data_IF_017477942089
#
_entry.id   IF_017477942089
#
_cell.length_a   1.000
_cell.length_b   1.000
_cell.length_c   1.000
_cell.angle_alpha   90.00
_cell.angle_beta   90.00
_cell.angle_gamma   90.00
#
_symmetry.space_group_name_H-M   'P 1'
#
loop_
_entity.id
_entity.type
_entity.pdbx_description
1 polymer ?
#
# COMPACT_ATOMS: atom_id res chain seq x y z
N UNK A 1 -37.92 -2.60 -11.25
CA UNK A 1 -39.19 -2.95 -11.55
C UNK A 1 -40.54 -2.48 -11.63
N UNK A 2 -40.84 -1.79 -11.66
CA UNK A 2 -42.08 -0.91 -12.48
C UNK A 2 -42.18 -1.22 -13.79
N UNK A 3 -40.86 -1.02 -14.74
CA UNK A 3 -41.52 -1.24 -15.78
C UNK A 3 -42.22 -2.91 -16.25
N UNK A 4 -40.89 -3.88 -15.51
CA UNK A 4 -41.32 -5.03 -15.42
C UNK A 4 -42.92 -5.61 -15.14
N UNK A 5 -43.43 -4.95 -13.85
CA UNK A 5 -44.74 -5.03 -13.23
C UNK A 5 -45.98 -4.45 -14.42
N UNK A 6 -45.33 -3.54 -15.28
CA UNK A 6 -46.73 -3.13 -16.68
C UNK A 6 -46.32 -3.95 -17.59
N UNK A 7 -44.90 -4.68 -18.28
CA UNK A 7 -44.70 -5.40 -19.27
C UNK A 7 -45.01 -6.64 -19.19
N UNK A 8 -45.14 -7.21 -17.74
CA UNK A 8 -45.46 -8.18 -17.52
C UNK A 8 -46.42 -9.29 -18.76
N UNK A 9 -46.00 -10.29 -19.26
CA UNK A 9 -46.92 -10.71 -20.30
C UNK A 9 -47.91 -11.75 -19.79
N UNK A 10 -48.41 -12.09 -18.39
CA UNK A 10 -48.81 -13.05 -17.83
C UNK A 10 -49.91 -12.57 -17.30
N UNK A 11 -49.53 -11.25 -16.13
CA UNK A 11 -50.43 -10.89 -14.71
C UNK A 11 -49.44 -8.92 -15.01
N UNK A 12 -49.56 -8.55 -16.65
CA UNK A 12 -49.24 -6.89 -16.43
C UNK A 12 -50.13 -6.00 -16.18
N UNK A 13 -50.05 -4.94 -15.25
CA UNK A 13 -51.14 -4.33 -14.50
C UNK A 13 -51.20 -2.58 -15.60
N UNK A 14 -51.91 -2.73 -15.59
CA UNK A 14 -52.31 -0.71 -15.60
C UNK A 14 -51.54 0.01 -15.20
N UNK A 15 -50.72 0.83 -15.96
CA UNK A 15 -49.31 2.12 -15.58
C UNK A 15 -49.83 2.07 -13.95
N UNK A 16 -51.10 2.61 -13.57
CA UNK A 16 -51.25 3.65 -11.94
C UNK A 16 -51.46 1.75 -11.33
N UNK A 17 -52.14 0.67 -11.33
CA UNK A 17 -51.88 -0.27 -10.40
C UNK A 17 -50.22 -0.57 -10.81
N UNK A 18 -49.80 -0.97 -11.38
CA UNK A 18 -47.97 -1.21 -11.13
C UNK A 18 -47.36 -0.45 -10.55
N UNK A 19 -47.50 0.98 -10.88
CA UNK A 19 -46.71 2.08 -9.72
C UNK A 19 -47.01 1.96 -8.37
N UNK A 20 -48.54 1.56 -8.15
CA UNK A 20 -48.77 1.25 -6.59
C UNK A 20 -48.62 0.18 -6.37
N UNK A 21 -48.21 -1.08 -6.89
CA UNK A 21 -47.77 -2.22 -6.34
C UNK A 21 -46.30 -1.85 -6.09
N UNK A 22 -45.47 -1.36 -6.90
CA UNK A 22 -43.65 -1.23 -6.70
C UNK A 22 -43.75 -0.27 -5.34
N UNK A 23 -44.56 0.78 -5.82
CA UNK A 23 -44.35 1.74 -3.94
C UNK A 23 -44.42 0.87 -2.93
N UNK A 24 -45.84 -0.08 -2.66
CA UNK A 24 -45.94 -0.57 -1.95
C UNK A 24 -44.62 -1.83 -1.69
N UNK A 25 -44.64 -2.38 -2.67
CA UNK A 25 -42.86 -3.51 -2.58
C UNK A 25 -41.71 -2.76 -2.13
N UNK A 26 -41.80 -1.32 -2.28
CA UNK A 26 -40.49 -0.53 -2.01
C UNK A 26 -40.95 0.21 -0.70
N UNK A 27 -42.57 -0.10 0.25
CA UNK A 27 -42.68 0.67 1.56
C UNK A 27 -42.34 2.18 1.06
N UNK A 28 -43.31 2.13 0.24
CA UNK A 28 -43.61 3.74 -0.34
C UNK A 28 -44.87 4.07 -0.18
N UNK A 29 -45.23 5.55 -0.13
CA UNK A 29 -46.68 6.07 -0.31
C UNK A 29 -47.13 6.31 -1.26
N UNK A 30 -48.47 6.52 -1.55
CA UNK A 30 -49.25 6.71 -2.77
C UNK A 30 -48.71 8.30 -3.53
N UNK A 31 -48.00 8.72 -3.09
CA UNK A 31 -47.26 10.18 -3.34
C UNK A 31 -46.19 9.35 -4.71
N UNK A 32 -45.35 8.65 -3.86
CA UNK A 32 -43.89 8.10 -4.59
C UNK A 32 -44.77 7.02 -5.82
N UNK A 33 -45.67 6.48 -5.86
CA UNK A 33 -46.20 5.92 -7.16
C UNK A 33 -46.81 7.17 -7.61
N UNK A 34 -47.14 8.21 -8.02
CA UNK A 34 -47.20 9.04 -8.88
C UNK A 34 -46.24 9.68 -9.14
N UNK A 35 -45.11 10.01 -8.56
CA UNK A 35 -43.89 10.26 -8.93
C UNK A 35 -43.14 8.79 -10.08
N UNK A 36 -42.93 8.00 -9.65
CA UNK A 36 -42.57 6.84 -10.16
C UNK A 36 -42.92 6.75 -12.02
N UNK A 37 -45.00 6.70 -11.66
CA UNK A 37 -45.71 7.41 -12.81
C UNK A 37 -45.07 7.79 -13.69
N UNK A 38 -44.97 9.29 -12.90
CA UNK A 38 -44.95 10.72 -13.75
C UNK A 38 -43.03 10.29 -14.78
N UNK A 39 -42.24 10.22 -13.94
CA UNK A 39 -41.15 9.90 -14.35
C UNK A 39 -40.40 8.97 -15.42
N UNK A 40 -41.23 7.75 -15.26
CA UNK A 40 -41.56 6.81 -16.48
C UNK A 40 -42.23 7.37 -17.58
N UNK A 41 -43.07 8.01 -18.02
CA UNK A 41 -43.80 8.79 -18.80
C UNK A 41 -42.68 9.68 -19.81
N UNK A 42 -41.99 10.35 -18.15
CA UNK A 42 -40.94 11.24 -18.77
C UNK A 42 -39.53 10.88 -20.09
N UNK A 43 -39.40 9.79 -19.38
CA UNK A 43 -38.65 9.06 -19.69
C UNK A 43 -38.75 8.34 -20.88
N UNK A 44 -40.05 7.79 -20.84
CA UNK A 44 -40.14 7.32 -22.32
C UNK A 44 -40.70 8.45 -23.71
N UNK A 45 -41.11 9.51 -23.34
CA UNK A 45 -41.14 10.41 -24.18
C UNK A 45 -39.63 11.05 -24.62
N UNK A 46 -39.09 11.38 -23.66
CA UNK A 46 -37.49 12.11 -24.03
C UNK A 46 -35.92 11.40 -23.76
N UNK A 47 -36.48 10.07 -23.98
CA UNK A 47 -35.58 8.99 -23.45
C UNK A 47 -33.98 9.76 -22.55
N UNK A 48 -34.58 10.29 -21.83
CA UNK A 48 -33.79 10.56 -20.70
C UNK A 48 -34.13 11.00 -19.71
N UNK A 49 -32.90 10.72 -18.60
CA UNK A 49 -33.64 10.33 -17.05
C UNK A 49 -33.58 11.58 -16.28
N UNK A 50 -34.71 11.60 -15.78
CA UNK A 50 -35.09 12.45 -14.95
C UNK A 50 -34.04 13.78 -14.10
N UNK A 51 -33.70 14.40 -14.64
CA UNK A 51 -32.44 15.32 -14.32
C UNK A 51 -32.93 16.00 -12.86
N UNK A 52 -31.97 16.21 -11.59
CA UNK A 52 -32.48 16.38 -10.38
C UNK A 52 -32.30 18.33 -10.45
N UNK A 53 -33.27 19.23 -10.83
CA UNK A 53 -33.72 20.07 -10.64
C UNK A 53 -33.23 20.97 -9.46
N UNK A 54 -33.36 20.10 -8.61
CA UNK A 54 -33.06 21.02 -7.38
C UNK A 54 -32.25 20.93 -6.39
N UNK A 55 -30.61 20.15 -6.68
CA UNK A 55 -29.53 20.25 -6.21
C UNK A 55 -28.38 19.66 -6.92
N UNK A 56 -27.53 20.63 -7.57
CA UNK A 56 -26.34 19.51 -7.49
C UNK A 56 -25.03 19.08 -6.79
N UNK A 57 -24.79 17.90 -6.95
CA UNK A 57 -23.90 17.00 -5.80
C UNK A 57 -22.78 17.99 -5.50
N UNK A 58 -22.79 18.77 -4.71
CA UNK A 58 -21.88 19.58 -4.16
C UNK A 58 -21.40 19.62 -2.73
N UNK A 59 -22.64 19.11 -2.03
CA UNK A 59 -22.74 18.39 -0.69
C UNK A 59 -22.61 17.16 -0.39
N UNK A 60 -21.55 16.53 -0.28
CA UNK A 60 -21.52 15.09 0.46
C UNK A 60 -22.34 15.18 1.71
N UNK A 61 -22.91 13.68 1.27
CA UNK A 61 -24.22 13.04 2.76
C UNK A 61 -23.15 13.14 3.76
N UNK A 62 -21.84 13.66 3.64
CA UNK A 62 -20.87 14.22 5.12
C UNK A 62 -21.63 15.40 5.71
N UNK A 63 -21.99 16.32 4.96
CA UNK A 63 -22.50 17.51 5.38
C UNK A 63 -23.45 17.68 6.18
N UNK A 64 -24.13 16.14 6.14
CA UNK A 64 -25.49 16.61 6.81
C UNK A 64 -25.20 16.71 8.27
N UNK A 65 -25.61 17.44 9.20
CA UNK A 65 -25.18 17.00 10.46
C UNK A 65 -25.50 15.84 11.29
N UNK A 66 -26.84 15.63 10.97
CA UNK A 66 -27.34 14.03 11.45
C UNK A 66 -26.29 12.79 11.18
N UNK A 67 -26.24 12.84 9.59
CA UNK A 67 -25.39 11.92 9.43
C UNK A 67 -24.34 11.66 9.74
N UNK A 68 -23.37 13.04 9.61
CA UNK A 68 -22.09 13.37 10.12
C UNK A 68 -21.94 12.91 12.12
N UNK A 69 -23.34 12.77 12.80
CA UNK A 69 -23.34 13.19 13.92
C UNK A 69 -23.14 11.56 14.00
N UNK A 70 -23.94 10.91 13.37
CA UNK A 70 -24.15 9.20 13.55
C UNK A 70 -22.83 8.52 12.53
N UNK A 71 -22.48 8.92 11.72
CA UNK A 71 -21.28 8.38 11.44
C UNK A 71 -19.92 8.94 11.89
N UNK A 72 -19.84 9.57 12.51
CA UNK A 72 -18.51 9.84 13.75
C UNK A 72 -18.74 9.14 15.38
N UNK A 73 -20.08 8.95 15.68
CA UNK A 73 -20.73 8.09 16.99
C UNK A 73 -20.01 6.32 16.22
N UNK A 74 -20.21 6.17 14.88
CA UNK A 74 -20.07 4.69 14.70
C UNK A 74 -18.26 4.62 14.45
N UNK A 75 -17.82 5.64 14.05
CA UNK A 75 -16.22 5.92 14.13
C UNK A 75 -15.66 5.79 14.86
N UNK A 76 -16.26 6.21 16.48
CA UNK A 76 -15.65 6.50 17.44
C UNK A 76 -15.93 5.18 18.48
N UNK A 77 -17.20 4.55 18.11
CA UNK A 77 -17.35 2.71 18.17
C UNK A 77 -16.35 1.75 17.65
N UNK A 78 -15.81 2.38 16.61
CA UNK A 78 -14.53 1.13 16.09
C UNK A 78 -13.56 2.25 16.60
N UNK A 79 -12.59 1.29 17.52
CA UNK A 79 -11.44 1.75 18.30
C UNK A 79 -10.77 2.92 17.42
N UNK A 80 -10.29 3.78 17.98
CA UNK A 80 -9.35 4.19 17.21
C UNK A 80 -8.16 4.06 16.47
N UNK A 81 -8.20 3.27 15.13
CA UNK A 81 -6.76 2.33 14.85
C UNK A 81 -6.45 3.86 14.28
N UNK A 82 -4.70 3.99 14.60
CA UNK A 82 -4.08 4.66 13.79
C UNK A 82 -3.84 5.14 12.01
N UNK A 83 -4.77 6.30 11.23
CA UNK A 83 -4.44 5.95 10.12
C UNK A 83 -3.07 6.19 9.91
N UNK A 84 -2.37 5.27 8.91
CA UNK A 84 -1.38 5.39 8.22
C UNK A 84 -1.06 6.64 7.98
N UNK A 85 -0.60 7.65 7.78
CA UNK A 85 -0.60 9.08 7.04
C UNK A 85 0.09 8.47 6.00
N UNK A 86 -0.57 9.07 4.40
CA UNK A 86 0.27 8.11 3.44
C UNK A 86 1.74 8.70 3.26
N UNK A 87 2.23 7.67 3.50
CA UNK A 87 4.36 8.68 3.13
C UNK A 87 4.22 8.64 1.82
N UNK A 88 3.50 8.61 1.12
CA UNK A 88 3.82 8.85 -0.93
C UNK A 88 3.56 10.41 -0.59
N UNK A 89 3.59 10.81 0.41
CA UNK A 89 3.04 12.35 0.21
C UNK A 89 4.69 13.11 0.97
N UNK A 90 5.47 12.25 1.38
CA UNK A 90 6.65 13.02 2.27
C UNK A 90 7.51 13.69 0.85
N UNK A 91 8.19 14.80 0.90
CA UNK A 91 9.36 15.48 -0.02
C UNK A 91 10.52 14.73 -0.60
N UNK A 92 10.84 13.97 0.50
CA UNK A 92 11.89 13.19 -0.12
C UNK A 92 11.55 11.85 -1.33
N UNK A 93 10.05 11.23 -0.89
CA UNK A 93 9.99 10.53 -2.01
C UNK A 93 9.34 10.99 -2.92
N UNK A 94 8.55 12.15 -2.94
CA UNK A 94 8.02 12.77 -4.00
C UNK A 94 9.63 13.31 -4.93
N UNK A 95 10.81 13.76 -4.53
CA UNK A 95 11.50 14.14 -5.09
C UNK A 95 12.40 13.22 -5.81
N UNK A 96 12.35 12.06 -5.31
CA UNK A 96 13.24 10.62 -5.73
C UNK A 96 12.09 10.40 -7.08
N UNK A 97 10.53 10.33 -6.61
CA UNK A 97 10.14 9.68 -8.14
C UNK A 97 10.33 10.60 -9.29
N UNK A 98 10.23 12.16 -8.76
CA UNK A 98 10.16 12.84 -9.75
C UNK A 98 11.66 13.51 -10.39
N UNK A 99 12.77 12.81 -10.07
CA UNK A 99 14.02 13.27 -10.18
C UNK A 99 14.83 11.90 -10.81
N UNK A 100 14.44 10.71 -10.11
CA UNK A 100 15.04 9.59 -10.01
C UNK A 100 14.51 8.40 -11.06
N UNK A 101 13.39 8.19 -10.52
CA UNK A 101 12.62 7.16 -10.98
C UNK A 101 11.70 6.99 -11.85
N UNK A 102 11.35 8.13 -11.92
CA UNK A 102 10.24 8.72 -13.52
C UNK A 102 11.15 8.88 -14.70
N UNK A 103 11.97 9.67 -14.29
CA UNK A 103 13.38 10.09 -15.94
C UNK A 103 14.26 8.54 -15.93
N UNK A 104 14.04 7.63 -14.97
CA UNK A 104 15.26 5.99 -15.77
C UNK A 104 13.79 5.27 -16.19
N UNK A 105 12.56 5.48 -15.62
CA UNK A 105 11.54 4.53 -16.03
C UNK A 105 10.95 5.16 -17.49
N UNK A 106 11.63 6.41 -18.13
CA UNK A 106 10.88 7.14 -18.99
C UNK A 106 12.13 6.14 -19.96
N UNK A 107 13.90 5.76 -19.95
CA UNK A 107 14.32 5.27 -20.53
C UNK A 107 13.84 4.36 -21.05
N UNK A 108 13.10 3.27 -20.90
CA UNK A 108 12.74 1.96 -20.68
C UNK A 108 11.15 2.35 -22.10
N UNK A 109 10.15 3.61 -21.63
CA UNK A 109 9.02 3.71 -22.34
C UNK A 109 8.84 3.00 -24.00
N UNK A 110 9.87 3.05 -24.58
CA UNK A 110 10.06 2.93 -26.05
C UNK A 110 10.63 1.33 -25.94
N UNK A 111 10.90 0.74 -25.12
CA UNK A 111 11.36 -0.94 -24.96
C UNK A 111 10.14 -1.72 -24.66
N UNK A 112 9.05 -1.49 -23.83
CA UNK A 112 8.46 -1.65 -22.88
C UNK A 112 6.72 -1.68 -23.50
N UNK A 113 6.02 -2.50 -23.22
CA UNK A 113 4.60 -2.84 -23.64
C UNK A 113 4.12 -2.04 -22.86
N UNK A 114 2.81 -1.40 -23.51
CA UNK A 114 2.11 0.06 -23.02
C UNK A 114 0.28 -0.76 -23.36
N UNK A 115 -0.51 -0.41 -22.73
CA UNK A 115 -1.84 -0.94 -22.77
C UNK A 115 -3.07 -0.08 -22.89
N UNK A 116 -3.74 0.14 -23.08
CA UNK A 116 -5.06 1.21 -22.70
C UNK A 116 -5.90 0.39 -21.45
N UNK A 117 -6.81 0.61 -21.10
CA UNK A 117 -7.66 0.88 -20.01
C UNK A 117 -8.66 -0.52 -20.53
N UNK A 118 -8.95 -1.08 -21.95
CA UNK A 118 -9.36 -2.09 -22.67
C UNK A 118 -8.48 -3.17 -22.52
N UNK A 119 -7.19 -3.12 -22.66
CA UNK A 119 -6.37 -4.15 -22.37
C UNK A 119 -5.97 -4.29 -23.93
N UNK A 120 -6.00 -3.51 -24.68
CA UNK A 120 -5.42 -3.10 -26.16
C UNK A 120 -4.13 -3.17 -26.19
N UNK A 121 -2.94 -3.35 -27.03
CA UNK A 121 -1.33 -2.87 -26.90
C UNK A 121 -1.08 -1.68 -27.60
N UNK A 122 -0.95 -0.64 -26.90
CA UNK A 122 -1.20 1.12 -27.39
C UNK A 122 0.20 0.63 -28.76
N UNK A 123 0.18 1.74 -29.45
CA UNK A 123 1.13 1.98 -30.37
C UNK A 123 2.75 2.41 -30.13
N UNK A 124 3.65 1.93 -29.97
CA UNK A 124 4.81 2.15 -29.25
C UNK A 124 5.40 3.87 -29.58
N UNK A 125 5.40 4.61 -28.34
CA UNK A 125 5.91 6.21 -28.10
C UNK A 125 7.25 6.08 -28.69
N UNK A 126 7.91 6.17 -29.62
CA UNK A 126 8.96 6.50 -30.55
C UNK A 126 9.58 7.85 -29.53
N UNK A 127 10.90 8.73 -29.20
CA UNK A 127 11.29 9.64 -28.76
C UNK A 127 10.98 10.67 -30.13
N UNK A 128 10.70 11.87 -30.43
CA UNK A 128 10.19 12.49 -31.79
C UNK A 128 11.46 12.75 -32.36
N UNK A 129 12.70 12.42 -32.11
CA UNK A 129 13.96 12.84 -32.71
C UNK A 129 14.53 12.13 -33.56
N UNK A 130 13.78 10.50 -34.00
CA UNK A 130 14.29 9.31 -34.30
C UNK A 130 13.82 9.28 -35.81
N UNK A 131 14.50 9.26 -36.71
CA UNK A 131 14.27 9.10 -38.50
C UNK A 131 13.77 7.70 -38.16
N UNK A 132 12.79 7.28 -39.48
CA UNK A 132 11.88 5.92 -39.40
C UNK A 132 12.34 5.07 -39.68
N UNK A 133 13.59 5.29 -40.88
CA UNK A 133 14.94 4.38 -41.22
C UNK A 133 15.46 3.95 -40.65
N UNK A 134 15.58 3.98 -39.58
CA UNK A 134 16.75 3.77 -38.61
C UNK A 134 16.24 3.18 -37.33
N UNK A 135 15.45 2.45 -37.06
CA UNK A 135 14.42 1.86 -36.07
C UNK A 135 15.58 0.39 -35.93
N UNK A 136 16.55 0.61 -34.79
CA UNK A 136 17.21 -0.60 -34.14
C UNK A 136 15.97 -1.91 -33.87
N UNK A 137 15.95 -3.20 -34.29
CA UNK A 137 15.12 -3.83 -33.73
C UNK A 137 15.49 -4.27 -32.22
N UNK A 138 14.98 -2.85 -31.53
CA UNK A 138 15.62 -3.02 -30.20
C UNK A 138 15.02 -4.09 -29.60
N UNK A 139 15.48 -5.11 -28.64
CA UNK A 139 14.79 -5.67 -27.57
C UNK A 139 13.78 -5.42 -26.94
N UNK A 140 12.41 -5.82 -26.38
CA UNK A 140 11.30 -5.74 -25.61
C UNK A 140 11.90 -6.39 -24.07
N UNK A 141 11.32 -5.16 -23.53
CA UNK A 141 11.92 -5.44 -22.08
C UNK A 141 10.42 -6.11 -21.54
N UNK A 142 10.29 -6.52 -20.25
CA UNK A 142 9.42 -7.45 -19.61
C UNK A 142 9.69 -7.06 -18.30
N UNK A 143 8.83 -5.85 -18.07
CA UNK A 143 8.91 -5.44 -16.07
C UNK A 143 8.18 -6.46 -15.25
N UNK A 144 8.75 -6.70 -14.59
CA UNK A 144 8.66 -7.79 -13.09
C UNK A 144 8.48 -6.82 -11.81
N UNK A 145 7.24 -6.59 -11.58
CA UNK A 145 7.25 -5.95 -10.15
C UNK A 145 7.01 -6.85 -8.95
N UNK A 146 8.07 -6.53 -7.87
CA UNK A 146 7.63 -7.61 -7.00
C UNK A 146 7.09 -6.79 -5.16
N UNK A 147 6.64 -7.48 -5.31
CA UNK A 147 5.76 -7.11 -3.97
C UNK A 147 5.67 -8.01 -2.30
N UNK A 148 5.52 -7.54 -1.22
CA UNK A 148 5.37 -8.59 -0.08
C UNK A 148 4.34 -8.44 0.70
N UNK A 149 2.79 -9.11 0.40
CA UNK A 149 1.72 -8.92 1.42
C UNK A 149 1.96 -10.02 2.18
N UNK A 150 1.72 -9.72 3.61
CA UNK A 150 1.19 -10.15 4.82
C UNK A 150 -0.21 -10.09 5.79
N UNK A 151 -0.72 -11.66 5.21
CA UNK A 151 -1.93 -11.64 6.04
C UNK A 151 -2.08 -12.33 7.38
N UNK A 152 -2.87 -11.84 8.36
CA UNK A 152 -3.22 -12.06 9.36
C UNK A 152 -4.34 -13.39 9.82
N UNK A 153 -4.41 -14.52 10.69
CA UNK A 153 -5.31 -15.28 10.93
C UNK A 153 -6.92 -14.45 11.47
N UNK A 154 -6.84 -13.52 11.85
CA UNK A 154 -7.39 -12.79 12.64
C UNK A 154 -7.61 -11.60 12.50
N UNK A 155 -7.16 -11.21 10.97
CA UNK A 155 -7.28 -9.95 10.17
C UNK A 155 -8.87 -9.55 9.99
N UNK A 156 -9.19 -8.42 10.44
CA UNK A 156 -10.40 -7.26 10.35
C UNK A 156 -11.35 -8.68 11.07
N UNK A 157 -11.42 -9.24 11.98
CA UNK A 157 -12.51 -9.57 13.36
C UNK A 157 -12.49 -8.67 14.37
N UNK A 158 -12.36 -7.07 14.58
CA UNK A 158 -12.09 -6.19 15.19
C UNK A 158 -14.09 -5.83 15.65
N UNK A 159 -14.78 -6.41 14.61
CA UNK A 159 -16.31 -5.68 15.17
C UNK A 159 -17.29 -6.76 15.15
N UNK A 160 -17.70 -7.04 16.54
CA UNK A 160 -19.08 -8.04 16.61
C UNK A 160 -19.71 -7.44 17.40
N UNK A 161 -21.23 -7.97 17.17
CA UNK A 161 -22.37 -7.43 18.16
C UNK A 161 -22.17 -8.36 19.53
N UNK A 162 -22.16 -7.54 20.61
CA UNK A 162 -21.94 -8.20 21.92
C UNK A 162 -23.19 -7.81 22.81
N UNK A 163 -23.86 -8.88 23.35
CA UNK A 163 -25.22 -8.54 24.32
C UNK A 163 -24.50 -7.66 25.38
N UNK A 164 -25.85 -6.44 25.55
CA UNK A 164 -25.35 -5.83 26.53
C UNK A 164 -24.93 -6.12 28.51
N UNK A 165 -25.30 -7.50 28.61
CA UNK A 165 -24.22 -8.55 29.54
C UNK A 165 -22.95 -8.61 29.55
N UNK A 166 -22.68 -8.56 28.31
CA UNK A 166 -21.14 -9.11 28.01
C UNK A 166 -20.38 -8.88 28.69
N UNK A 167 -19.67 -9.48 29.73
CA UNK A 167 -18.16 -8.94 30.02
C UNK A 167 -16.94 -8.82 29.05
N UNK A 168 -16.42 -7.69 29.75
CA UNK A 168 -15.00 -7.77 28.77
C UNK A 168 -14.16 -8.50 28.86
N UNK A 169 -13.20 -9.48 27.90
CA UNK A 169 -12.79 -10.60 27.88
C UNK A 169 -11.28 -10.04 26.98
N UNK A 170 -10.03 -9.76 27.87
CA UNK A 170 -9.01 -9.16 27.16
C UNK A 170 -8.43 -10.60 26.15
N UNK A 171 -8.17 -9.42 24.94
CA UNK A 171 -7.78 -10.47 23.92
C UNK A 171 -6.49 -10.57 24.14
N UNK A 172 -5.74 -11.74 23.23
CA UNK A 172 -4.85 -11.89 22.82
C UNK A 172 -4.15 -11.37 22.67
N UNK A 173 -2.92 -10.84 22.85
CA UNK A 173 -1.86 -9.25 22.07
C UNK A 173 -1.61 -9.68 20.42
N UNK A 174 -1.84 -9.32 19.68
CA UNK A 174 -2.08 -9.33 18.43
C UNK A 174 -3.19 -10.09 17.15
N UNK A 175 -2.70 -9.54 16.05
CA UNK A 175 -3.74 -10.70 14.64
C UNK A 175 -3.69 -12.16 14.37
N UNK A 176 -2.88 -13.30 15.50
CA UNK A 176 -2.78 -14.36 15.69
C UNK A 176 -1.33 -14.45 14.39
N UNK A 177 -1.36 -15.83 14.04
CA UNK A 177 -0.55 -16.50 12.77
C UNK A 177 -0.64 -15.71 11.58
N UNK A 178 0.42 -15.17 11.19
CA UNK A 178 0.79 -14.61 10.00
C UNK A 178 1.47 -15.43 8.72
N UNK A 179 0.62 -15.13 7.20
CA UNK A 179 1.73 -15.61 6.35
C UNK A 179 2.06 -14.48 5.21
N UNK A 180 2.94 -14.57 4.94
CA UNK A 180 3.36 -13.41 3.81
C UNK A 180 3.28 -14.09 2.87
N UNK A 181 2.78 -13.09 1.36
CA UNK A 181 3.31 -13.62 0.64
C UNK A 181 3.71 -12.66 -0.24
N UNK A 182 5.11 -13.45 -0.89
CA UNK A 182 6.10 -12.99 -1.77
C UNK A 182 5.61 -13.29 -3.30
N UNK A 183 6.13 -12.33 -3.85
CA UNK A 183 5.67 -12.94 -6.06
C UNK A 183 5.93 -11.72 -7.14
N UNK A 184 6.44 -11.81 -7.98
CA UNK A 184 6.28 -11.25 -9.44
C UNK A 184 5.04 -11.03 -10.26
N UNK A 185 5.37 -9.72 -10.15
CA UNK A 185 4.08 -9.35 -11.46
C UNK A 185 4.31 -8.82 -12.76
N UNK A 186 3.69 -8.72 -13.77
CA UNK A 186 4.08 -8.32 -15.06
C UNK A 186 2.78 -7.87 -15.80
N UNK A 187 2.77 -6.73 -16.89
CA UNK A 187 1.51 -6.45 -17.32
C UNK A 187 1.49 -7.47 -18.13
N UNK A 188 2.72 -8.08 -19.14
CA UNK A 188 2.10 -8.98 -20.11
C UNK A 188 1.98 -10.01 -20.01
N UNK A 189 2.68 -10.61 -18.72
CA UNK A 189 2.17 -11.67 -18.26
C UNK A 189 1.44 -12.15 -17.02
N UNK A 190 1.25 -11.53 -15.89
CA UNK A 190 0.27 -11.40 -14.72
C UNK A 190 1.81 -12.00 -14.22
N UNK A 191 1.06 -13.06 -12.65
CA UNK A 191 1.95 -13.56 -11.99
C UNK A 191 2.75 -14.65 -12.45
N UNK A 192 3.95 -14.59 -11.94
CA UNK A 192 5.48 -15.12 -12.37
C UNK A 192 5.25 -16.08 -12.52
N UNK A 193 4.96 -16.96 -13.58
CA UNK A 193 4.80 -18.97 -13.46
C UNK A 193 5.29 -19.14 -14.82
N UNK A 194 5.57 -20.61 -15.07
CA UNK A 194 5.50 -21.15 -16.39
C UNK A 194 4.38 -21.23 -17.15
N UNK A 195 4.28 -21.44 -18.83
CA UNK A 195 3.43 -21.14 -19.54
C UNK A 195 2.44 -22.83 -19.23
N UNK A 196 3.23 -23.41 -18.66
CA UNK A 196 2.32 -24.38 -18.63
C UNK A 196 1.22 -24.46 -16.99
N UNK A 197 2.23 -23.24 -15.98
CA UNK A 197 1.26 -22.79 -14.98
C UNK A 197 2.02 -24.23 -13.48
N UNK A 198 3.21 -25.08 -14.21
CA UNK A 198 3.95 -25.83 -12.71
C UNK A 198 4.72 -25.25 -12.33
N UNK A 199 5.58 -24.55 -12.33
CA UNK A 199 6.28 -23.31 -11.89
C UNK A 199 5.86 -22.07 -11.50
N UNK A 200 5.94 -21.73 -10.11
CA UNK A 200 5.38 -20.11 -9.85
C UNK A 200 6.39 -19.62 -8.77
N UNK A 201 6.79 -18.38 -9.07
CA UNK A 201 7.80 -17.70 -8.46
C UNK A 201 7.99 -17.09 -7.33
N UNK A 202 6.68 -17.24 -6.67
CA UNK A 202 5.65 -17.19 -5.63
C UNK A 202 6.45 -17.54 -4.29
N UNK A 203 6.50 -17.39 -2.99
CA UNK A 203 6.29 -17.77 -2.09
C UNK A 203 5.91 -17.57 -0.83
N UNK A 204 5.65 -18.59 -0.27
CA UNK A 204 4.79 -18.54 1.03
C UNK A 204 5.81 -18.59 2.49
N UNK A 205 5.28 -17.31 2.93
CA UNK A 205 6.46 -17.75 3.51
C UNK A 205 5.54 -17.39 5.31
N UNK A 206 6.13 -18.39 6.31
CA UNK A 206 5.29 -18.46 7.89
C UNK A 206 5.86 -17.29 8.86
N UNK A 207 5.50 -16.28 8.96
CA UNK A 207 6.81 -15.47 9.39
C UNK A 207 6.47 -15.41 10.76
N UNK A 208 7.69 -15.50 12.28
CA UNK A 208 7.14 -15.37 13.59
C UNK A 208 8.61 -16.55 13.90
N UNK A 209 8.92 -16.21 15.39
CA UNK A 209 10.15 -16.42 16.27
C UNK A 209 9.67 -17.80 16.28
N UNK A 210 9.06 -18.66 16.36
CA UNK A 210 8.45 -20.13 16.52
C UNK A 210 8.05 -20.50 15.26
N UNK A 211 8.29 -20.27 14.42
CA UNK A 211 8.02 -20.30 12.86
C UNK A 211 9.44 -20.61 11.71
N UNK A 212 8.84 -19.73 10.84
CA UNK A 212 10.34 -19.74 9.73
C UNK A 212 11.27 -18.12 10.12
N UNK A 213 11.11 -17.37 11.48
CA UNK A 213 11.71 -16.50 11.64
C UNK A 213 11.17 -14.84 10.66
N UNK A 214 11.95 -14.25 10.46
CA UNK A 214 11.53 -12.98 9.55
C UNK A 214 12.61 -13.05 7.94
N UNK A 215 11.44 -12.41 7.15
CA UNK A 215 12.48 -12.67 5.90
C UNK A 215 13.16 -11.57 5.65
N UNK A 216 14.27 -12.23 5.41
CA UNK A 216 15.62 -11.33 5.34
C UNK A 216 16.26 -11.35 3.91
N UNK A 217 17.23 -10.80 3.94
CA UNK A 217 17.36 -10.34 2.56
C UNK A 217 18.02 -11.41 1.92
N UNK A 218 18.53 -12.64 2.73
CA UNK A 218 18.92 -13.73 1.89
C UNK A 218 17.92 -14.12 0.94
N UNK A 219 16.21 -14.39 1.82
CA UNK A 219 15.43 -15.17 1.11
C UNK A 219 14.78 -14.50 0.02
N UNK A 220 15.03 -12.78 -0.22
CA UNK A 220 15.04 -11.95 -1.06
C UNK A 220 15.52 -12.44 -2.35
N UNK A 221 17.10 -12.67 -2.08
CA UNK A 221 18.12 -13.27 -3.34
C UNK A 221 17.74 -14.33 -3.72
N UNK A 222 17.52 -15.36 -3.08
CA UNK A 222 16.37 -16.91 -3.16
C UNK A 222 15.96 -16.48 -4.12
N UNK A 223 14.81 -15.69 -3.62
CA UNK A 223 13.81 -15.49 -4.64
C UNK A 223 14.01 -14.67 -5.92
N UNK A 224 14.46 -13.88 -6.07
CA UNK A 224 15.38 -13.39 -7.33
C UNK A 224 15.70 -14.70 -8.28
N UNK A 225 16.43 -15.07 -7.83
CA UNK A 225 17.42 -16.36 -8.58
C UNK A 225 16.17 -17.46 -9.19
N UNK A 226 15.28 -17.67 -8.09
CA UNK A 226 14.26 -18.40 -8.98
C UNK A 226 13.28 -17.82 -9.44
N UNK A 227 13.11 -16.63 -9.47
CA UNK A 227 12.56 -15.71 -10.52
C UNK A 227 12.91 -16.08 -12.14
N UNK A 228 14.97 -15.46 -12.05
CA UNK A 228 15.65 -15.96 -13.17
C UNK A 228 15.33 -17.04 -13.68
N UNK A 229 15.43 -18.11 -12.84
CA UNK A 229 15.70 -19.58 -13.26
C UNK A 229 14.19 -19.69 -14.18
N UNK A 230 13.27 -19.69 -13.54
CA UNK A 230 11.45 -19.18 -14.68
C UNK A 230 11.98 -18.64 -16.16
N UNK A 231 12.39 -17.31 -16.09
CA UNK A 231 12.51 -16.53 -17.00
C UNK A 231 13.75 -16.95 -18.23
N UNK A 232 14.54 -17.74 -17.80
CA UNK A 232 15.77 -18.33 -18.93
C UNK A 232 15.25 -19.75 -19.31
N UNK A 233 14.55 -20.18 -18.48
CA UNK A 233 14.18 -21.68 -18.96
C UNK A 233 13.02 -20.99 -20.03
N UNK A 234 11.91 -20.18 -19.74
CA UNK A 234 10.68 -20.11 -20.41
C UNK A 234 9.97 -18.92 -21.49
N UNK A 235 11.14 -17.83 -21.30
CA UNK A 235 10.90 -16.51 -21.49
C UNK A 235 12.87 -16.42 -22.09
N UNK A 236 13.37 -17.20 -22.71
CA UNK A 236 14.81 -16.77 -23.09
C UNK A 236 15.24 -15.48 -23.89
N UNK A 237 14.22 -15.17 -24.69
CA UNK A 237 14.16 -14.58 -25.93
C UNK A 237 13.73 -12.87 -25.66
N UNK A 238 13.36 -12.45 -24.20
CA UNK A 238 13.13 -11.39 -23.97
C UNK A 238 13.75 -11.08 -22.68
N UNK A 239 14.16 -9.40 -22.59
CA UNK A 239 14.85 -8.62 -21.69
C UNK A 239 14.09 -8.83 -20.52
N UNK A 240 14.72 -9.31 -19.58
CA UNK A 240 13.85 -9.04 -18.23
C UNK A 240 14.39 -7.93 -17.32
N UNK A 241 13.55 -6.81 -16.20
CA UNK A 241 14.00 -6.38 -15.72
C UNK A 241 12.81 -6.76 -14.16
N UNK A 242 13.55 -7.03 -13.08
CA UNK A 242 12.97 -7.03 -11.96
C UNK A 242 12.83 -5.56 -11.16
N UNK A 243 12.02 -5.66 -10.71
CA UNK A 243 11.60 -4.29 -9.99
C UNK A 243 11.31 -4.45 -8.77
N UNK A 244 12.09 -3.60 -7.76
CA UNK A 244 12.05 -4.23 -6.07
C UNK A 244 11.45 -2.99 -5.34
N UNK A 245 10.39 -3.02 -4.33
CA UNK A 245 10.12 -1.75 -3.86
C UNK A 245 11.82 -1.68 -2.53
N UNK A 246 11.95 -0.13 -2.57
CA UNK A 246 12.97 0.09 -1.66
C UNK A 246 12.16 -0.16 0.05
N UNK A 247 12.18 -1.62 0.55
CA UNK A 247 12.45 -1.92 1.99
C UNK A 247 13.39 -1.68 2.75
N UNK A 248 13.98 -1.16 3.73
CA UNK A 248 15.01 -1.09 4.78
C UNK A 248 15.54 -2.33 5.44
N UNK A 249 15.30 -3.43 5.06
CA UNK A 249 15.58 -4.60 4.91
C UNK A 249 16.47 -5.34 3.60
N UNK A 250 16.72 -4.22 2.22
CA UNK A 250 17.49 -3.83 1.59
C UNK A 250 18.38 -3.30 2.27
N UNK A 251 19.15 -3.90 2.65
CA UNK A 251 20.74 -3.36 3.16
C UNK A 251 21.28 -3.84 2.16
N UNK A 252 22.63 -3.11 1.85
CA UNK A 252 23.55 -2.71 1.19
C UNK A 252 24.25 -3.84 0.29
N UNK A 253 23.86 -5.41 0.96
CA UNK A 253 24.09 -6.32 0.25
C UNK A 253 23.04 -6.53 -0.87
N UNK A 254 21.92 -6.23 -0.71
CA UNK A 254 20.83 -6.59 -2.22
C UNK A 254 21.56 -5.62 -3.46
N UNK A 255 22.25 -4.21 -2.83
CA UNK A 255 22.46 -3.10 -3.05
C UNK A 255 23.70 -2.87 -3.75
N UNK A 256 24.41 -3.46 -3.23
CA UNK A 256 26.40 -3.86 -3.92
C UNK A 256 26.10 -5.20 -4.81
N UNK A 257 25.08 -5.71 -5.21
CA UNK A 257 25.12 -6.48 -6.74
C UNK A 257 24.64 -6.03 -7.40
N UNK A 258 25.47 -4.98 -7.77
CA UNK A 258 25.79 -4.67 -9.12
C UNK A 258 27.72 -5.11 -8.82
N UNK A 259 28.25 -5.01 -7.98
CA UNK A 259 29.43 -5.18 -7.99
C UNK A 259 29.95 -6.59 -7.72
N UNK A 260 29.04 -7.12 -7.04
CA UNK A 260 29.25 -8.86 -6.89
C UNK A 260 28.39 -9.35 -8.24
N UNK A 261 27.47 -8.88 -8.71
CA UNK A 261 27.28 -9.74 -9.79
C UNK A 261 28.66 -9.37 -11.35
N UNK A 262 28.80 -8.40 -10.86
CA UNK A 262 30.62 -8.44 -11.87
C UNK A 262 31.58 -9.22 -11.85
N UNK A 263 31.61 -9.85 -10.74
CA UNK A 263 32.41 -11.16 -10.32
C UNK A 263 31.64 -12.57 -10.39
N UNK A 264 30.08 -12.84 -10.67
CA UNK A 264 29.87 -13.54 -11.78
C UNK A 264 29.73 -13.51 -13.26
N UNK A 265 31.33 -13.26 -14.05
CA UNK A 265 31.74 -13.21 -15.37
C UNK A 265 30.92 -14.09 -16.30
N UNK A 266 30.19 -15.18 -15.75
CA UNK A 266 29.44 -16.20 -16.96
C UNK A 266 27.98 -16.60 -16.76
N UNK A 267 27.49 -16.15 -15.76
CA UNK A 267 25.88 -17.19 -15.74
C UNK A 267 24.61 -16.89 -16.82
N UNK A 268 24.06 -15.48 -17.09
CA UNK A 268 22.90 -15.34 -17.44
C UNK A 268 22.56 -14.20 -18.40
N UNK A 269 22.59 -14.65 -20.09
CA UNK A 269 22.59 -13.43 -20.87
C UNK A 269 21.15 -12.67 -21.15
N UNK A 270 21.23 -11.42 -20.46
CA UNK A 270 19.68 -11.25 -20.64
C UNK A 270 19.02 -10.31 -19.32
N UNK A 271 19.65 -10.19 -18.44
CA UNK A 271 18.51 -9.68 -17.14
C UNK A 271 19.32 -8.37 -17.42
N UNK A 272 18.78 -7.05 -16.72
CA UNK A 272 19.68 -5.91 -16.55
C UNK A 272 18.48 -5.90 -15.37
N UNK A 273 19.74 -5.38 -13.58
CA UNK A 273 19.08 -4.75 -12.86
C UNK A 273 19.65 -3.28 -12.71
N UNK A 274 18.82 -2.44 -12.80
CA UNK A 274 18.88 -1.12 -12.86
C UNK A 274 18.52 -0.60 -11.35
N UNK A 275 19.34 -0.56 -9.84
CA UNK A 275 18.82 0.04 -9.06
C UNK A 275 20.17 1.38 -8.96
N UNK A 276 19.36 2.49 -8.75
CA UNK A 276 20.20 3.76 -8.13
C UNK A 276 20.38 4.30 -6.87
N UNK A 277 20.79 4.15 -5.99
CA UNK A 277 20.86 4.73 -4.47
C UNK A 277 21.13 6.13 -4.98
N UNK A 278 20.30 6.82 -4.01
CA UNK A 278 20.41 7.89 -3.68
C UNK A 278 19.98 8.20 -2.39
N UNK A 279 20.52 7.81 -1.17
CA UNK A 279 20.93 7.63 0.45
C UNK A 279 20.41 8.95 0.82
N UNK A 280 19.56 9.73 0.77
CA UNK A 280 19.49 11.09 1.54
C UNK A 280 18.84 10.80 2.82
N UNK A 281 19.77 11.17 4.16
CA UNK A 281 19.43 11.26 5.24
C UNK A 281 18.48 12.09 5.76
N UNK A 282 17.40 12.00 5.88
CA UNK A 282 16.57 13.15 6.64
C UNK A 282 16.71 13.12 7.99
N UNK A 283 17.54 14.25 9.10
CA UNK A 283 17.71 13.74 10.23
C UNK A 283 15.99 14.03 10.72
N UNK A 284 16.20 13.26 12.16
CA UNK A 284 14.70 13.14 13.11
C UNK A 284 14.42 15.00 13.14
N UNK A 285 13.41 15.35 13.18
CA UNK A 285 13.23 16.65 13.92
C UNK A 285 13.57 16.81 15.30
N UNK A 286 13.53 18.02 15.64
CA UNK A 286 13.34 18.44 17.29
C UNK A 286 12.30 17.83 17.94
N UNK A 287 12.64 16.96 19.20
CA UNK A 287 11.40 17.72 20.50
C UNK A 287 10.78 19.06 20.83
N UNK A 288 9.67 19.31 20.94
CA UNK A 288 9.18 20.59 21.45
C UNK A 288 8.99 19.69 23.09
N UNK A 289 9.24 20.45 24.05
CA UNK A 289 8.89 20.61 25.20
C UNK A 289 7.36 21.09 25.45
N UNK A 290 6.39 20.85 26.60
CA UNK A 290 5.56 21.62 26.68
C UNK A 290 5.63 23.68 27.07
N UNK A 291 6.88 23.69 27.63
CA UNK A 291 7.35 24.96 27.83
C UNK A 291 7.97 25.83 26.64
N UNK A 292 7.72 25.14 25.31
CA UNK A 292 8.16 25.77 24.50
C UNK A 292 9.91 25.40 23.79
N UNK A 293 10.96 24.70 24.76
CA UNK A 293 12.02 24.64 24.17
C UNK A 293 12.27 23.38 23.27
N UNK A 294 12.96 24.01 22.87
CA UNK A 294 13.45 22.71 21.60
C UNK A 294 14.90 21.92 22.19
N UNK A 295 14.17 20.70 21.98
CA UNK A 295 16.33 19.49 22.40
C UNK A 295 16.33 19.15 20.85
N UNK A 296 17.25 19.24 20.47
CA UNK A 296 18.24 18.64 19.61
C UNK A 296 18.92 17.71 19.13
N UNK A 297 18.00 16.34 18.62
CA UNK A 297 19.09 15.40 18.49
C UNK A 297 20.59 14.88 17.87
N UNK A 298 20.81 16.21 17.22
CA UNK A 298 22.15 15.79 16.19
C UNK A 298 23.23 16.97 17.12
N UNK A 299 24.27 16.83 16.54
CA UNK A 299 24.90 18.10 16.93
C UNK A 299 24.97 19.01 15.84
N UNK A 300 24.96 20.55 16.36
CA UNK A 300 24.65 21.23 15.47
C UNK A 300 25.90 21.62 14.64
N UNK A 301 25.60 22.47 13.35
CA UNK A 301 26.91 22.49 12.70
C UNK A 301 27.73 23.20 13.25
N UNK A 302 28.72 23.51 13.08
CA UNK A 302 30.26 23.90 13.34
C UNK A 302 30.70 23.39 15.01
N UNK A 303 30.14 21.90 15.62
CA UNK A 303 30.54 20.66 16.38
C UNK A 303 31.56 19.83 15.58
N UNK A 304 32.69 19.32 16.26
CA UNK A 304 33.57 18.46 16.09
C UNK A 304 32.21 17.49 15.37
N UNK A 305 31.23 17.16 15.49
CA UNK A 305 30.68 15.76 15.96
C UNK A 305 29.18 16.17 15.05
N UNK A 306 29.13 17.78 13.93
CA UNK A 306 27.76 17.87 13.60
C UNK A 306 27.22 17.09 12.85
N UNK A 307 25.75 16.92 12.96
CA UNK A 307 25.08 15.94 11.88
C UNK A 307 25.20 14.74 12.55
N UNK A 308 26.29 14.12 13.58
CA UNK A 308 25.95 12.89 14.61
C UNK A 308 24.67 13.03 15.36
N UNK A 309 24.04 12.05 15.92
CA UNK A 309 23.32 11.74 16.74
C UNK A 309 23.22 12.01 17.47
N UNK A 310 23.48 12.44 18.78
CA UNK A 310 24.22 12.57 20.32
C UNK A 310 24.21 11.62 20.99
N UNK A 311 23.04 10.64 21.42
CA UNK A 311 22.80 9.05 21.69
C UNK A 311 22.27 10.22 22.94
N UNK A 312 21.26 8.80 23.73
CA UNK A 312 20.39 9.27 24.73
C UNK A 312 21.02 9.32 25.92
N UNK A 313 22.26 9.18 26.35
CA UNK A 313 22.91 9.65 27.28
C UNK A 313 23.51 11.04 27.07
N UNK A 314 23.77 11.63 26.31
CA UNK A 314 23.91 13.09 26.34
C UNK A 314 22.31 13.68 25.86
N UNK A 315 21.44 13.69 25.68
CA UNK A 315 20.39 14.10 25.69
C UNK A 315 19.63 14.08 26.82
N UNK A 316 19.85 12.91 27.53
CA UNK A 316 19.31 12.81 28.82
C UNK A 316 19.78 14.12 29.84
N UNK A 317 21.49 14.29 29.59
CA UNK A 317 22.33 15.03 30.21
C UNK A 317 21.75 16.35 30.18
N UNK A 318 21.29 16.65 29.00
CA UNK A 318 21.13 17.97 28.31
C UNK A 318 19.89 18.51 29.33
N UNK A 319 19.23 17.75 29.01
CA UNK A 319 17.42 17.39 29.33
C UNK A 319 17.63 18.40 31.13
N UNK A 320 18.74 17.82 31.84
CA UNK A 320 19.13 17.72 33.55
C UNK A 320 18.71 16.59 34.44
N UNK A 321 18.55 15.50 33.79
CA UNK A 321 18.76 14.16 34.49
C UNK A 321 20.52 13.79 34.82
N UNK A 322 20.67 13.03 35.98
CA UNK A 322 21.77 12.95 36.28
C UNK A 322 22.11 11.14 36.00
N UNK A 323 22.55 10.79 34.50
CA UNK A 323 22.98 9.38 34.10
C UNK A 323 24.08 9.04 34.77
N UNK A 324 24.57 9.11 35.93
CA UNK A 324 26.15 8.70 36.46
C UNK A 324 25.87 7.81 36.63
N UNK A 325 26.60 6.19 36.46
CA UNK A 325 26.80 5.40 36.98
C UNK A 325 25.08 4.66 36.86
N UNK A 326 24.32 5.47 35.85
CA UNK A 326 22.95 4.49 35.13
C UNK A 326 23.12 3.84 34.31
N UNK A 327 22.35 2.04 34.26
CA UNK A 327 22.49 1.97 32.55
C UNK A 327 21.30 2.03 32.56
N UNK A 328 21.16 2.10 30.57
CA UNK A 328 19.98 2.42 30.33
C UNK A 328 18.75 1.20 30.37
N UNK A 329 19.18 -0.09 31.15
CA UNK A 329 18.38 -0.92 31.32
C UNK A 329 19.45 -1.68 32.15
N UNK A 330 19.12 -2.69 33.02
CA UNK A 330 19.34 -3.22 33.83
C UNK A 330 18.58 -4.81 32.93
N UNK A 331 19.43 -5.95 33.46
CA UNK A 331 19.75 -7.22 32.48
C UNK A 331 18.04 -7.84 32.92
N UNK A 332 17.01 -7.88 31.76
CA UNK A 332 15.72 -8.39 31.82
C UNK A 332 15.07 -7.34 32.34
N UNK A 333 15.09 -6.21 32.24
CA UNK A 333 14.53 -4.77 33.07
C UNK A 333 14.14 -5.21 35.04
N UNK A 334 14.77 -6.02 35.27
CA UNK A 334 15.23 -6.61 36.48
C UNK A 334 16.45 -5.98 37.59
N UNK A 335 16.08 -4.62 38.26
CA UNK A 335 16.92 -4.36 39.01
C UNK A 335 17.00 -5.32 40.39
N UNK A 336 18.34 -5.26 40.94
CA UNK A 336 18.75 -5.95 42.34
C UNK A 336 17.49 -5.76 43.26
N UNK A 337 17.23 -6.73 44.16
CA UNK A 337 16.44 -6.25 44.94
C UNK A 337 16.97 -5.00 45.89
N UNK A 338 16.10 -4.35 46.15
CA UNK A 338 16.67 -2.71 47.08
C UNK A 338 17.51 -1.81 45.92
N UNK A 339 17.70 -1.93 44.78
CA UNK A 339 18.41 -1.18 44.00
C UNK A 339 17.51 -0.22 43.31
N UNK A 340 17.58 0.87 43.75
CA UNK A 340 16.12 2.28 43.53
C UNK A 340 16.75 2.89 42.34
N UNK A 341 18.46 2.93 41.76
CA UNK A 341 18.86 3.92 41.55
C UNK A 341 19.99 3.44 40.27
N UNK A 342 19.54 2.02 39.75
CA UNK A 342 20.91 1.21 39.03
C UNK A 342 20.52 1.49 37.67
N UNK A 343 19.38 1.92 36.94
CA UNK A 343 18.89 2.14 35.56
C UNK A 343 17.84 3.35 35.64
N UNK A 344 18.39 4.16 34.26
CA UNK A 344 17.20 5.19 33.53
C UNK A 344 15.62 4.38 34.55
N UNK A 345 14.44 4.95 34.83
CA UNK A 345 13.14 4.81 35.06
C UNK A 345 12.58 5.99 34.70
N UNK A 346 11.37 5.80 34.33
CA UNK A 346 10.28 7.29 33.69
C UNK A 346 9.20 6.81 35.07
N UNK A 347 9.00 7.51 35.87
CA UNK A 347 8.30 8.01 37.16
C UNK A 347 6.98 7.99 36.47
#
# INVERSE_FOLDING_TARGET
MLLWAYVDPTHGKPWIAASLQVAHMSRRGTYWAKMLHKWARDFISTRMYPENLYDTWHKTLITNKDFKQELNTYLQSVEPSGQYVNGYEHKDVKDYRQNVFLPEMAKYEHRIRAYDNEGNELPRRWPHDMDDGLRPYEDIHVLWYHDESTFYANDRCKVGWVHSTAKAVPRAKGEGPSIMAADFVSADYGWLRSPDCTESARVLFKAGVERQGYFTNSDVLAHAHKAMDILDKHHPHEKHVLIFEKTQQLTENVLMMPFQLEKCQKAHPGVWIQIKLVKEWAPMANRSFADGREQAFYFPEGHPQAGIFKGMATILEECGYDISGKNSECEGFRCKPGATDCCCRIQ
#
